data_IF_036395943551
#
_entry.id   IF_036395943551
#
_cell.length_a   1.000
_cell.length_b   1.000
_cell.length_c   1.000
_cell.angle_alpha   90.00
_cell.angle_beta   90.00
_cell.angle_gamma   90.00
#
_symmetry.space_group_name_H-M   'P 1'
#
loop_
_entity.id
_entity.type
_entity.pdbx_description
1 polymer ?
#
# COMPACT_ATOMS: atom_id res chain seq x y z
N UNK A 1 1.81 0.98 -16.13
CA UNK A 1 0.37 0.40 -15.68
C UNK A 1 0.00 1.24 -14.19
N UNK A 2 -0.83 1.48 -14.24
CA UNK A 2 -1.29 2.34 -12.73
C UNK A 2 -1.49 1.38 -12.20
N UNK A 3 -1.39 0.91 -10.60
CA UNK A 3 -1.79 0.06 -9.72
C UNK A 3 -2.68 0.75 -8.42
N UNK A 4 -4.15 0.76 -8.66
CA UNK A 4 -4.76 1.28 -7.19
C UNK A 4 -5.67 0.28 -6.57
N UNK A 5 -5.82 0.40 -5.43
CA UNK A 5 -6.61 -0.51 -4.18
C UNK A 5 -7.50 0.29 -3.52
N UNK A 6 -7.84 -0.35 -2.64
CA UNK A 6 -8.71 -0.15 -1.39
C UNK A 6 -9.62 -1.58 -1.02
N UNK A 7 -8.55 -1.71 0.36
CA UNK A 7 -8.87 -2.54 1.22
C UNK A 7 -8.76 -2.42 2.53
N UNK A 8 -9.25 -3.49 3.31
CA UNK A 8 -9.35 -3.72 4.73
C UNK A 8 -8.32 -5.03 5.30
N UNK A 9 -7.08 -4.77 6.28
CA UNK A 9 -6.58 -5.70 6.99
C UNK A 9 -7.05 -6.01 8.45
N UNK A 10 -6.14 -6.97 9.39
CA UNK A 10 -6.08 -6.92 11.06
C UNK A 10 -5.45 -5.34 11.45
N UNK A 11 -4.73 -4.70 10.52
CA UNK A 11 -4.05 -3.09 11.21
C UNK A 11 -4.98 -2.25 10.81
N UNK A 12 -5.84 -2.57 9.28
CA UNK A 12 -7.24 -1.75 9.29
C UNK A 12 -7.26 -1.24 7.85
N UNK A 13 -8.02 -0.28 7.54
CA UNK A 13 -8.21 0.31 5.98
C UNK A 13 -7.46 1.21 5.70
N UNK A 14 -6.91 0.33 3.92
CA UNK A 14 -5.76 1.13 3.57
C UNK A 14 -6.30 1.05 1.94
N UNK A 15 -5.23 2.52 1.29
CA UNK A 15 -4.74 2.77 0.20
C UNK A 15 -3.92 1.87 -0.73
N UNK A 16 -3.95 1.77 -1.57
CA UNK A 16 -2.35 0.96 -2.67
C UNK A 16 -2.39 2.01 -3.74
N UNK A 17 -1.76 2.99 -4.10
CA UNK A 17 -1.36 3.67 -5.14
C UNK A 17 0.15 3.22 -5.55
N UNK A 18 0.39 2.63 -6.80
CA UNK A 18 1.41 2.20 -7.39
C UNK A 18 1.68 2.28 -9.01
N UNK A 19 2.81 1.83 -9.17
CA UNK A 19 3.01 1.93 -10.72
C UNK A 19 3.95 0.16 -11.00
N UNK A 20 3.32 -0.19 -12.26
CA UNK A 20 4.28 -1.54 -12.65
C UNK A 20 4.80 -1.05 -14.39
N UNK A 21 6.08 -1.65 -14.28
CA UNK A 21 6.70 -1.14 -15.72
C UNK A 21 7.23 -2.36 -16.40
N UNK A 22 6.13 -3.00 -17.22
CA UNK A 22 6.48 -4.08 -18.16
C UNK A 22 7.72 -3.69 -18.95
N UNK A 23 8.59 -2.67 -19.51
CA UNK A 23 9.79 -2.83 -19.24
C UNK A 23 10.79 -3.49 -18.68
N UNK A 24 11.02 -3.21 -17.22
CA UNK A 24 12.07 -3.36 -16.69
C UNK A 24 11.33 -4.20 -15.34
N UNK A 25 9.80 -5.11 -15.76
CA UNK A 25 9.41 -6.06 -15.03
C UNK A 25 9.55 -5.63 -13.35
N UNK A 26 9.66 -4.20 -13.21
CA UNK A 26 9.62 -3.37 -11.63
C UNK A 26 7.96 -3.12 -11.26
N UNK A 27 8.19 -3.36 -10.07
CA UNK A 27 6.51 -2.71 -9.28
C UNK A 27 6.85 -1.82 -8.29
N UNK A 28 6.52 -0.76 -8.08
CA UNK A 28 6.50 -0.30 -6.41
C UNK A 28 4.91 0.83 -6.23
N UNK A 29 4.85 0.30 -5.13
CA UNK A 29 3.73 0.45 -4.58
C UNK A 29 3.55 1.05 -3.11
N UNK A 30 2.31 1.66 -3.03
CA UNK A 30 2.42 2.40 -1.61
C UNK A 30 1.20 2.29 -1.04
N UNK A 31 0.85 1.44 0.05
CA UNK A 31 0.22 1.15 0.95
C UNK A 31 0.30 2.14 2.05
N UNK A 32 -0.98 3.18 1.98
CA UNK A 32 -1.02 3.98 3.00
C UNK A 32 -2.61 3.53 3.69
N UNK A 33 -2.37 3.58 5.45
CA UNK A 33 -3.24 2.96 6.28
C UNK A 33 -4.02 4.41 6.94
N UNK A 34 -5.72 4.50 6.40
CA UNK A 34 -6.60 5.22 7.04
C UNK A 34 -6.46 5.03 8.64
N UNK A 35 -6.11 6.20 9.24
CA UNK A 35 -5.84 6.13 10.39
C UNK A 35 -7.10 6.29 11.31
N UNK A 36 -7.89 5.72 12.29
CA UNK A 36 -8.98 5.05 12.92
C UNK A 36 -9.21 4.11 12.65
N UNK A 37 -9.05 3.34 11.74
CA UNK A 37 -9.51 2.34 11.26
C UNK A 37 -9.12 0.86 11.78
N UNK A 38 -9.46 -0.36 11.48
CA UNK A 38 -8.92 -1.52 12.50
C UNK A 38 -8.24 -1.11 13.81
N UNK A 39 -6.68 -1.66 14.05
CA UNK A 39 -6.57 -1.51 15.54
C UNK A 39 -6.14 -0.45 15.48
N UNK A 40 -6.35 0.26 16.92
CA UNK A 40 -5.56 1.54 17.36
C UNK A 40 -4.78 1.73 17.82
N UNK A 41 -3.76 0.42 18.05
CA UNK A 41 -2.70 0.33 18.80
C UNK A 41 -1.50 -0.32 17.50
N UNK A 42 -1.91 -0.36 15.96
CA UNK A 42 -1.09 -0.73 15.21
C UNK A 42 -1.14 0.56 13.76
N UNK A 43 -2.35 0.89 13.78
CA UNK A 43 -2.80 1.79 12.64
C UNK A 43 -3.14 3.05 13.34
N UNK A 44 -1.35 3.98 12.94
CA UNK A 44 -1.23 4.97 13.78
C UNK A 44 -1.09 5.71 12.25
N UNK A 45 -2.22 5.49 10.67
CA UNK A 45 -1.75 6.17 9.79
C UNK A 45 -0.99 6.13 8.99
N UNK A 46 0.22 5.38 9.23
CA UNK A 46 1.83 4.61 8.39
C UNK A 46 1.22 4.43 7.10
N UNK A 47 2.81 4.66 6.75
CA UNK A 47 2.36 4.38 5.24
C UNK A 47 3.66 3.34 4.47
N UNK A 48 3.87 2.05 4.21
CA UNK A 48 4.51 1.21 3.66
C UNK A 48 4.46 1.14 2.10
N UNK A 49 5.67 0.99 2.14
CA UNK A 49 6.59 1.04 0.54
C UNK A 49 6.97 -0.49 -0.03
N UNK A 50 6.50 -0.89 -1.01
CA UNK A 50 6.69 -2.12 -1.25
C UNK A 50 7.25 -1.96 -2.99
N UNK A 51 8.46 -2.36 -3.29
CA UNK A 51 9.35 -2.09 -4.24
C UNK A 51 9.69 -3.85 -4.46
N UNK A 52 9.26 -4.25 -5.71
CA UNK A 52 9.99 -4.95 -6.38
C UNK A 52 11.60 -4.80 -7.24
N UNK A 53 12.68 -4.66 -6.74
CA UNK A 53 14.18 -4.63 -7.88
C UNK A 53 14.61 -5.32 -7.94
N UNK A 54 15.34 -5.66 -8.98
CA UNK A 54 16.57 -7.08 -9.04
C UNK A 54 17.34 -6.24 -8.56
#
# INVERSE_FOLDING_TARGET
>A
MKVIGCRTDDVGTFTIDGSYSFKTHQIGLTKTYQRGSGNPSENLGHQVTIQLTW
#
